data_IF_770655255106
#
_entry.id   IF_770655255106
#
_cell.length_a   1.000
_cell.length_b   1.000
_cell.length_c   1.000
_cell.angle_alpha   90.00
_cell.angle_beta   90.00
_cell.angle_gamma   90.00
#
_symmetry.space_group_name_H-M   'P 1'
#
loop_
_entity.id
_entity.type
_entity.pdbx_description
1 polymer ?
#
# COMPACT_ATOMS: atom_id res chain seq x y z
N UNK A 1 25.39 22.52 -10.96
CA UNK A 1 24.07 23.11 -11.18
C UNK A 1 23.04 22.12 -11.59
N UNK A 2 22.13 21.21 -10.45
CA UNK A 2 21.58 20.36 -11.12
C UNK A 2 20.08 21.08 -11.74
N UNK A 3 19.77 21.30 -12.49
CA UNK A 3 18.74 21.86 -13.19
C UNK A 3 17.78 20.96 -12.76
N UNK A 4 17.47 20.91 -11.68
CA UNK A 4 16.09 20.45 -10.95
C UNK A 4 14.67 20.74 -12.08
N UNK A 5 14.86 19.51 -12.80
CA UNK A 5 13.12 19.82 -13.68
C UNK A 5 12.38 20.19 -12.86
N UNK A 6 11.83 21.58 -13.16
CA UNK A 6 10.40 22.25 -12.24
C UNK A 6 9.27 21.83 -13.01
N UNK A 7 8.77 20.95 -12.25
CA UNK A 7 7.73 19.78 -12.46
C UNK A 7 6.19 20.64 -12.90
N UNK A 8 5.99 20.49 -13.94
CA UNK A 8 4.57 21.60 -14.22
C UNK A 8 3.56 21.22 -13.49
N UNK A 9 2.91 22.39 -12.47
CA UNK A 9 1.86 22.37 -11.87
C UNK A 9 0.42 21.63 -12.19
N UNK A 10 0.36 21.62 -13.55
CA UNK A 10 -0.56 20.67 -13.78
C UNK A 10 -0.47 19.19 -13.74
N UNK A 11 0.42 18.78 -13.98
CA UNK A 11 1.09 17.42 -13.77
C UNK A 11 1.08 17.03 -12.04
N UNK A 12 1.50 17.66 -11.34
CA UNK A 12 1.41 17.91 -9.71
C UNK A 12 0.11 17.86 -9.47
N UNK A 13 -0.84 18.73 -9.80
CA UNK A 13 -2.20 18.73 -9.70
C UNK A 13 -2.82 17.43 -9.87
N UNK A 14 -2.85 16.42 -11.55
CA UNK A 14 -3.35 15.63 -11.94
C UNK A 14 -2.84 14.44 -11.04
N UNK A 15 -1.53 14.16 -10.38
CA UNK A 15 -0.87 13.27 -9.60
C UNK A 15 -1.80 13.25 -8.42
N UNK A 16 -2.01 14.53 -7.18
CA UNK A 16 -2.67 14.38 -6.23
C UNK A 16 -3.96 14.26 -6.81
N UNK A 17 -5.21 14.42 -7.75
CA UNK A 17 -6.40 13.72 -7.98
C UNK A 17 -6.58 12.20 -7.94
N UNK A 18 -5.30 11.88 -8.83
CA UNK A 18 -5.28 10.44 -9.11
C UNK A 18 -4.91 10.11 -7.86
N UNK A 19 -4.03 10.66 -6.56
CA UNK A 19 -3.59 9.98 -5.18
C UNK A 19 -5.23 9.90 -4.69
N UNK A 20 -6.13 11.16 -4.84
CA UNK A 20 -7.66 11.22 -3.86
C UNK A 20 -8.21 10.24 -4.57
N UNK A 21 -8.38 9.75 -5.98
CA UNK A 21 -9.37 9.28 -6.70
C UNK A 21 -8.74 7.54 -5.95
N UNK A 22 -7.49 7.52 -5.99
CA UNK A 22 -7.04 5.98 -5.23
C UNK A 22 -7.92 5.78 -4.27
N UNK A 23 -7.95 6.38 -3.53
CA UNK A 23 -8.01 6.57 -2.28
C UNK A 23 -9.72 6.50 -1.32
N UNK A 24 -10.58 7.60 -2.30
CA UNK A 24 -11.83 8.00 -2.06
C UNK A 24 -12.84 7.94 -3.20
N UNK A 25 -12.10 7.25 -4.01
CA UNK A 25 -13.19 7.08 -5.49
C UNK A 25 -13.50 5.79 -5.60
N UNK A 26 -14.33 5.48 -6.82
CA UNK A 26 -14.81 4.04 -6.94
C UNK A 26 -13.95 3.12 -7.69
N UNK A 27 -13.58 2.25 -6.92
CA UNK A 27 -12.29 1.07 -7.63
C UNK A 27 -13.60 0.37 -8.33
N UNK A 28 -12.29 -0.23 -9.21
CA UNK A 28 -13.38 -1.29 -10.20
C UNK A 28 -11.87 -2.69 -10.04
N UNK A 29 -12.71 -3.81 -10.11
CA UNK A 29 -11.65 -4.72 -9.72
C UNK A 29 -12.36 -5.86 -10.80
N UNK A 30 -11.32 -6.75 -10.96
CA UNK A 30 -12.19 -8.22 -12.13
C UNK A 30 -11.84 -9.24 -11.20
N UNK A 31 -12.89 -9.50 -10.77
CA UNK A 31 -13.56 -10.72 -10.41
C UNK A 31 -13.47 -12.29 -11.04
N UNK A 32 -12.92 -13.25 -11.09
CA UNK A 32 -12.81 -14.88 -11.37
C UNK A 32 -14.06 -15.16 -11.12
N UNK A 33 -14.85 -15.75 -12.00
CA UNK A 33 -16.36 -16.73 -11.52
C UNK A 33 -16.12 -17.78 -12.09
N UNK A 34 -16.91 -18.87 -11.69
CA UNK A 34 -16.94 -19.97 -12.56
C UNK A 34 -17.63 -19.89 -14.15
N UNK A 35 -18.08 -18.52 -14.65
CA UNK A 35 -18.41 -18.60 -15.77
C UNK A 35 -17.68 -17.53 -16.60
N UNK A 36 -16.43 -17.05 -16.04
CA UNK A 36 -15.11 -16.36 -16.80
C UNK A 36 -15.51 -15.31 -15.50
N UNK A 37 -14.23 -14.09 -16.17
CA UNK A 37 -13.81 -12.67 -15.67
C UNK A 37 -14.74 -11.82 -16.09
N UNK A 38 -15.18 -11.15 -14.56
CA UNK A 38 -16.28 -9.96 -14.78
C UNK A 38 -15.72 -8.90 -13.77
N UNK A 39 -15.30 -7.86 -15.02
CA UNK A 39 -15.29 -6.53 -14.35
C UNK A 39 -16.92 -5.81 -12.77
N UNK A 40 -15.80 -5.64 -11.70
CA UNK A 40 -17.18 -5.17 -10.55
C UNK A 40 -16.53 -3.95 -10.60
N UNK A 41 -17.50 -2.80 -10.36
CA UNK A 41 -17.26 -1.65 -9.17
C UNK A 41 -17.67 -1.86 -7.82
N UNK A 42 -16.91 -1.66 -7.18
CA UNK A 42 -16.81 -1.78 -5.82
C UNK A 42 -16.87 -0.29 -4.72
N UNK A 43 -17.04 -0.45 -3.79
CA UNK A 43 -16.39 1.22 -2.67
C UNK A 43 -15.48 1.67 -2.71
N UNK A 44 -15.04 3.02 -2.44
CA UNK A 44 -13.64 3.40 -2.40
C UNK A 44 -13.16 2.65 -1.00
N UNK A 45 -11.89 2.35 -1.06
CA UNK A 45 -10.88 1.93 -0.53
C UNK A 45 -11.05 2.25 1.21
N UNK A 46 -11.18 4.05 1.06
CA UNK A 46 -11.72 4.26 2.58
C UNK A 46 -12.98 3.84 3.14
N UNK A 47 -13.63 3.90 2.08
CA UNK A 47 -15.50 3.25 2.61
C UNK A 47 -15.30 1.52 3.10
N UNK A 48 -14.43 0.92 2.23
CA UNK A 48 -14.09 -0.61 2.45
C UNK A 48 -13.74 -0.89 3.57
N UNK A 49 -12.31 0.15 4.09
CA UNK A 49 -12.03 0.28 5.49
C UNK A 49 -12.79 0.40 6.75
N UNK A 50 -13.89 1.31 6.30
CA UNK A 50 -14.92 1.84 7.69
C UNK A 50 -15.77 0.72 7.99
N UNK A 51 -16.18 -0.25 6.88
CA UNK A 51 -17.45 -0.99 6.51
C UNK A 51 -16.64 -2.49 7.11
N UNK A 52 -15.61 -2.64 7.11
CA UNK A 52 -14.35 -3.62 7.43
C UNK A 52 -14.30 -3.63 9.31
N UNK A 53 -14.26 -2.81 9.48
CA UNK A 53 -13.87 -2.39 10.97
C UNK A 53 -15.55 -2.61 11.61
N UNK A 54 -16.38 -1.89 11.20
CA UNK A 54 -18.08 -1.73 11.76
C UNK A 54 -18.70 -3.49 11.52
N UNK A 55 -17.65 -4.42 11.38
CA UNK A 55 -18.27 -5.64 10.97
C UNK A 55 -19.04 -6.35 9.87
N UNK A 56 -19.35 -4.99 9.37
CA UNK A 56 -19.94 -4.80 8.30
C UNK A 56 -19.48 -5.50 7.21
N UNK A 57 -19.16 -6.37 7.13
CA UNK A 57 -18.07 -7.38 5.52
C UNK A 57 -19.79 -7.61 4.56
N UNK A 58 -19.63 -6.17 4.25
CA UNK A 58 -20.45 -6.80 2.71
C UNK A 58 -19.91 -7.28 1.77
N UNK A 59 -20.31 -8.21 1.34
CA UNK A 59 -20.14 -9.08 0.07
C UNK A 59 -19.53 -7.66 -1.57
N UNK A 60 -18.77 -6.98 -1.26
CA UNK A 60 -18.84 -6.15 -2.33
C UNK A 60 -18.04 -6.61 -3.72
N UNK A 61 -17.13 -7.75 -3.19
CA UNK A 61 -16.27 -7.98 -4.49
C UNK A 61 -16.42 -10.13 -3.93
N UNK A 62 -17.11 -10.73 -4.77
CA UNK A 62 -17.10 -11.87 -4.79
C UNK A 62 -15.38 -12.40 -5.45
N UNK A 63 -15.28 -13.66 -4.83
CA UNK A 63 -13.56 -13.97 -4.34
C UNK A 63 -12.90 -13.00 -3.07
N UNK A 64 -12.62 -13.55 -2.40
CA UNK A 64 -11.80 -13.92 -1.13
C UNK A 64 -12.57 -14.65 0.31
N UNK A 65 -12.43 -15.32 0.30
CA UNK A 65 -13.35 -16.32 1.42
C UNK A 65 -13.76 -15.41 2.40
N UNK A 66 -14.71 -15.98 3.63
CA UNK A 66 -14.71 -15.71 5.14
C UNK A 66 -13.84 -15.39 5.68
N UNK A 67 -12.91 -14.66 5.83
CA UNK A 67 -11.61 -14.38 6.86
C UNK A 67 -11.73 -13.61 8.34
N UNK A 68 -11.79 -14.56 8.93
CA UNK A 68 -12.26 -14.40 10.60
C UNK A 68 -11.49 -13.18 10.82
N UNK A 69 -12.05 -11.85 10.20
CA UNK A 69 -11.85 -10.60 10.65
C UNK A 69 -11.55 -10.61 12.74
N UNK A 70 -10.93 -10.16 13.50
CA UNK A 70 -10.73 -10.23 14.70
C UNK A 70 -12.01 -9.19 15.12
N UNK A 71 -12.46 -9.05 16.48
CA UNK A 71 -14.23 -8.48 16.59
C UNK A 71 -13.71 -6.97 16.77
N UNK A 72 -12.11 -6.40 17.13
CA UNK A 72 -11.83 -5.24 16.59
C UNK A 72 -10.57 -5.43 15.94
N UNK A 73 -10.58 -5.33 15.11
CA UNK A 73 -9.35 -4.58 13.79
C UNK A 73 -8.74 -2.89 14.28
N UNK A 74 -8.26 -3.51 15.28
CA UNK A 74 -7.75 -2.03 15.56
C UNK A 74 -6.48 -1.28 14.46
N UNK A 75 -5.74 -2.33 13.62
CA UNK A 75 -4.82 -1.70 12.74
C UNK A 75 -6.01 -0.72 11.74
N UNK A 76 -6.97 -0.99 11.44
CA UNK A 76 -7.71 -0.61 10.25
C UNK A 76 -8.53 0.89 11.04
N UNK A 77 -8.97 0.20 12.47
CA UNK A 77 -9.29 1.62 13.32
C UNK A 77 -8.09 2.84 13.23
N UNK A 78 -7.24 2.28 14.15
CA UNK A 78 -5.88 3.35 13.98
C UNK A 78 -5.54 3.64 12.58
N UNK A 79 -5.87 3.35 11.38
CA UNK A 79 -5.65 3.47 9.97
C UNK A 79 -6.35 4.98 9.90
N UNK A 80 -8.16 4.26 10.06
CA UNK A 80 -8.81 5.61 10.01
C UNK A 80 -8.97 6.76 10.52
N UNK A 81 -8.32 6.90 11.84
CA UNK A 81 -8.16 7.82 13.16
C UNK A 81 -6.81 8.34 12.22
N UNK A 82 -5.86 7.82 11.97
CA UNK A 82 -4.66 8.88 11.40
C UNK A 82 -4.92 9.56 9.88
N UNK A 83 -5.85 9.14 9.33
CA UNK A 83 -6.17 9.44 7.95
C UNK A 83 -7.07 11.11 8.35
N UNK A 84 -8.10 10.50 8.95
CA UNK A 84 -9.28 11.63 9.33
C UNK A 84 -8.65 12.43 10.33
N UNK A 85 -7.77 12.66 11.03
CA UNK A 85 -6.73 13.25 12.01
C UNK A 85 -5.89 14.06 10.59
N UNK A 86 -5.22 13.57 9.89
CA UNK A 86 -4.30 14.51 9.27
C UNK A 86 -5.15 15.36 7.99
N UNK A 87 -6.39 14.55 7.24
CA UNK A 87 -7.21 15.36 6.71
C UNK A 87 -7.99 16.56 7.22
N UNK A 88 -8.01 16.56 7.95
CA UNK A 88 -8.69 17.22 9.36
C UNK A 88 -7.34 18.40 9.56
N UNK A 89 -6.44 18.50 9.26
CA UNK A 89 -5.01 19.51 9.22
C UNK A 89 -5.24 20.41 8.35
N UNK A 90 -5.24 19.42 6.90
CA UNK A 90 -5.22 20.67 5.54
C UNK A 90 -6.40 21.47 5.09
N UNK A 91 -7.24 21.49 5.86
CA UNK A 91 -8.93 21.89 5.03
C UNK A 91 -9.11 22.90 6.88
N UNK A 92 -9.13 24.30 7.10
CA UNK A 92 -8.81 25.04 7.76
C UNK A 92 -10.34 25.54 8.05
N UNK A 93 -11.21 25.87 6.53
CA UNK A 93 -12.28 26.77 6.27
C UNK A 93 -13.56 25.66 6.16
N UNK A 94 -14.79 25.40 7.30
CA UNK A 94 -15.78 24.70 6.71
C UNK A 94 -16.76 24.45 7.65
N UNK A 95 -17.05 25.50 8.41
CA UNK A 95 -18.10 25.54 9.24
C UNK A 95 -19.71 24.90 8.81
N UNK A 96 -19.22 23.60 9.39
CA UNK A 96 -20.46 22.51 9.41
C UNK A 96 -20.40 21.60 9.79
N UNK A 97 -20.97 21.05 11.20
CA UNK A 97 -20.95 19.49 11.50
C UNK A 97 -20.52 18.37 10.64
N UNK A 98 -19.76 17.46 10.32
CA UNK A 98 -19.51 16.48 9.37
C UNK A 98 -19.36 16.44 8.43
N UNK A 99 -18.31 17.28 8.01
CA UNK A 99 -17.76 16.76 6.52
C UNK A 99 -16.83 15.75 6.45
N UNK A 100 -17.42 14.53 6.19
CA UNK A 100 -16.64 13.33 6.48
C UNK A 100 -14.77 13.41 5.08
N UNK A 101 -14.28 12.85 6.07
CA UNK A 101 -13.20 12.64 5.31
C UNK A 101 -12.97 12.84 3.47
N UNK A 102 -13.96 11.56 3.03
CA UNK A 102 -13.86 12.06 1.47
C UNK A 102 -14.57 13.08 1.16
N UNK A 103 -15.50 13.60 1.53
CA UNK A 103 -15.88 15.12 1.29
C UNK A 103 -15.13 16.47 1.69
N UNK A 104 -13.83 16.12 2.52
CA UNK A 104 -12.67 17.04 2.67
C UNK A 104 -11.80 16.86 0.77
N UNK A 105 -11.66 15.13 1.02
CA UNK A 105 -10.31 15.08 -0.12
C UNK A 105 -11.00 15.34 -1.62
N UNK A 106 -12.17 15.14 -1.63
CA UNK A 106 -12.93 15.77 -3.18
C UNK A 106 -12.69 17.16 -3.24
N UNK A 107 -13.22 18.05 -2.13
CA UNK A 107 -13.11 19.51 -2.08
C UNK A 107 -11.68 20.03 -2.38
N UNK A 108 -10.68 19.14 -1.74
CA UNK A 108 -9.17 19.49 -2.15
C UNK A 108 -8.36 19.45 -3.79
N UNK A 109 -9.18 18.44 -4.23
CA UNK A 109 -9.07 17.72 -5.65
C UNK A 109 -9.86 18.92 -6.44
N UNK A 110 -10.44 19.59 -6.34
CA UNK A 110 -11.46 20.71 -6.70
C UNK A 110 -10.78 22.07 -6.80
N UNK A 111 -9.98 22.38 -6.02
CA UNK A 111 -9.19 23.59 -5.80
C UNK A 111 -8.56 24.03 -7.31
N UNK A 112 -8.62 25.16 -6.91
CA UNK A 112 -7.55 25.88 -8.01
C UNK A 112 -6.45 26.45 -7.50
N UNK A 113 -5.48 25.28 -7.31
CA UNK A 113 -4.20 25.09 -7.01
C UNK A 113 -3.10 26.43 -7.66
N UNK A 114 -2.31 27.22 -6.97
CA UNK A 114 -1.42 28.09 -7.34
C UNK A 114 0.12 27.10 -7.67
N UNK A 115 1.30 28.09 -8.66
CA UNK A 115 2.38 27.62 -8.64
C UNK A 115 2.92 27.11 -6.96
N UNK A 116 2.89 27.84 -6.40
CA UNK A 116 3.31 28.14 -5.05
C UNK A 116 3.20 26.98 -4.68
N UNK A 117 1.76 26.26 -4.50
CA UNK A 117 1.38 25.20 -3.79
C UNK A 117 1.81 23.57 -4.29
N UNK A 118 2.40 24.11 -4.96
CA UNK A 118 2.98 22.46 -5.68
C UNK A 118 3.92 21.73 -5.00
N UNK A 119 4.95 22.13 -3.93
CA UNK A 119 5.59 21.62 -2.94
C UNK A 119 4.67 20.66 -2.07
N UNK A 120 3.03 21.46 -1.51
CA UNK A 120 2.42 21.18 -0.29
C UNK A 120 1.57 19.85 -1.34
N UNK A 121 1.39 19.87 -2.50
CA UNK A 121 0.57 19.25 -3.61
C UNK A 121 1.46 17.79 -3.59
N UNK A 122 2.86 18.21 -3.67
CA UNK A 122 3.56 16.53 -3.74
C UNK A 122 3.95 15.93 -2.43
N UNK A 123 3.73 17.25 -1.34
CA UNK A 123 3.80 15.62 -0.26
C UNK A 123 2.61 15.63 0.71
N UNK A 124 1.35 16.29 -0.07
CA UNK A 124 0.18 15.44 0.73
C UNK A 124 -0.39 14.33 -0.66
N UNK A 125 0.31 14.64 -2.01
CA UNK A 125 0.60 13.11 -2.70
C UNK A 125 1.46 12.02 -2.09
N UNK A 126 2.26 12.33 -1.56
CA UNK A 126 2.91 10.72 -0.96
C UNK A 126 2.10 10.59 0.31
N UNK A 127 1.56 11.33 0.96
CA UNK A 127 1.14 10.81 1.96
C UNK A 127 -0.55 9.76 1.78
N UNK A 128 -0.95 10.41 0.93
CA UNK A 128 -2.50 9.24 0.24
C UNK A 128 -2.11 8.63 -0.40
N UNK A 129 -0.67 8.05 -0.85
CA UNK A 129 -0.28 7.27 -1.26
C UNK A 129 0.52 6.08 -0.29
N UNK A 130 0.76 6.73 0.61
CA UNK A 130 1.28 5.53 1.48
C UNK A 130 -0.04 5.36 2.10
N UNK A 131 -0.91 5.72 2.50
CA UNK A 131 -2.58 5.36 2.65
C UNK A 131 -3.05 4.56 2.19
N UNK A 132 -3.09 4.84 0.94
CA UNK A 132 -3.70 3.54 -0.50
C UNK A 132 -2.64 2.47 0.17
N UNK A 133 -1.26 2.54 -0.06
CA UNK A 133 -0.93 1.09 0.25
C UNK A 133 -0.41 0.57 1.77
N UNK A 134 -0.66 0.74 2.29
CA UNK A 134 -1.23 0.93 4.01
C UNK A 134 -2.62 0.11 4.23
N UNK A 135 -3.28 0.55 3.40
CA UNK A 135 -4.89 -0.07 3.72
C UNK A 135 -4.82 -1.30 2.33
N UNK A 136 -4.33 -1.51 1.32
CA UNK A 136 -4.17 -2.54 0.39
C UNK A 136 -3.14 -3.74 1.17
N UNK A 137 -2.37 -2.97 1.56
CA UNK A 137 -1.48 -4.14 2.83
C UNK A 137 -2.40 -4.68 3.86
N UNK A 138 -3.14 -3.96 4.14
CA UNK A 138 -4.35 -4.39 5.82
C UNK A 138 -5.39 -4.94 4.89
N UNK A 139 -6.00 -4.98 3.75
CA UNK A 139 -7.17 -5.67 3.08
C UNK A 139 -6.60 -6.71 2.56
N UNK A 140 -5.18 -6.81 1.48
CA UNK A 140 -5.06 -7.73 0.86
C UNK A 140 -3.79 -8.72 1.86
N UNK A 141 -3.83 -8.13 2.76
CA UNK A 141 -2.59 -8.52 3.89
C UNK A 141 -2.04 -10.40 4.32
N UNK A 142 -2.63 -11.17 3.40
CA UNK A 142 -2.26 -12.21 3.35
C UNK A 142 -2.63 -12.90 2.36
N UNK A 143 -2.27 -12.27 0.81
CA UNK A 143 -1.84 -12.59 -0.55
C UNK A 143 -0.39 -12.52 -0.75
N UNK A 144 0.40 -12.28 -0.47
CA UNK A 144 1.62 -11.78 -0.53
C UNK A 144 2.66 -12.39 0.56
N UNK A 145 2.49 -13.40 0.94
CA UNK A 145 3.61 -13.99 2.16
C UNK A 145 4.92 -13.53 1.52
N UNK A 146 5.01 -12.54 2.76
CA UNK A 146 6.14 -12.13 3.04
C UNK A 146 7.17 -13.17 3.54
N UNK A 147 8.04 -13.98 2.85
CA UNK A 147 9.09 -14.83 3.70
C UNK A 147 10.22 -14.21 3.74
N UNK A 148 11.18 -13.77 5.23
CA UNK A 148 11.90 -13.51 5.74
C UNK A 148 13.54 -14.52 5.79
N UNK A 149 14.36 -14.76 4.51
CA UNK A 149 15.46 -15.52 4.51
C UNK A 149 16.26 -15.32 5.49
N UNK A 150 16.59 -16.25 6.47
CA UNK A 150 17.82 -15.75 7.49
C UNK A 150 18.89 -16.42 7.06
N UNK A 151 19.44 -16.12 5.80
CA UNK A 151 20.46 -16.35 5.44
C UNK A 151 21.30 -14.70 4.35
N UNK A 152 22.36 -14.68 4.58
CA UNK A 152 23.21 -14.13 4.30
C UNK A 152 23.16 -13.29 2.79
N UNK A 153 22.81 -12.09 2.15
CA UNK A 153 22.74 -11.84 0.91
C UNK A 153 23.83 -12.18 0.04
N UNK A 154 23.52 -12.81 -1.02
CA UNK A 154 25.01 -13.27 -1.72
C UNK A 154 25.41 -12.25 -2.27
N UNK A 155 24.83 -11.09 -2.89
CA UNK A 155 25.97 -9.56 -3.22
C UNK A 155 26.26 -9.16 -2.17
N UNK A 156 25.44 -8.69 -0.82
CA UNK A 156 26.77 -7.90 -0.15
C UNK A 156 27.08 -8.60 0.72
N UNK A 157 26.47 -10.02 1.25
CA UNK A 157 26.68 -10.67 2.36
C UNK A 157 26.05 -10.68 3.58
N UNK A 158 25.26 -9.48 3.82
CA UNK A 158 24.58 -8.82 5.08
C UNK A 158 23.49 -9.94 5.18
N UNK A 159 23.14 -10.29 6.53
CA UNK A 159 22.18 -11.02 7.10
C UNK A 159 20.87 -11.07 7.52
N UNK A 160 21.60 -9.49 8.32
CA UNK A 160 20.31 -8.93 8.88
C UNK A 160 20.40 -7.32 8.86
N UNK A 161 19.12 -6.58 8.16
CA UNK A 161 18.99 -5.10 8.79
C UNK A 161 18.74 -4.49 10.29
N UNK A 162 18.74 -3.50 10.69
CA UNK A 162 17.80 -2.43 11.17
C UNK A 162 16.76 -1.77 10.71
N UNK A 163 15.58 -1.96 10.91
CA UNK A 163 14.25 -1.39 10.67
C UNK A 163 13.21 -0.95 11.52
N UNK A 164 12.42 0.34 11.11
CA UNK A 164 11.85 0.59 11.99
C UNK A 164 10.03 -0.09 12.36
N UNK A 165 9.61 -1.01 12.98
CA UNK A 165 8.52 -1.67 12.92
C UNK A 165 7.21 -0.88 13.20
N UNK A 166 6.36 -1.13 12.89
CA UNK A 166 4.62 -0.04 13.02
C UNK A 166 4.86 0.88 14.28
N UNK A 167 5.44 0.29 15.34
CA UNK A 167 5.29 0.85 17.06
C UNK A 167 6.48 1.67 16.79
N UNK A 168 7.24 1.97 15.55
CA UNK A 168 8.21 3.07 15.80
C UNK A 168 9.60 2.05 16.48
N UNK A 169 10.05 0.63 17.29
CA UNK A 169 11.04 0.58 17.87
C UNK A 169 11.56 -0.77 16.51
N UNK A 170 13.11 -0.34 16.94
CA UNK A 170 14.06 -0.73 16.19
C UNK A 170 14.28 -2.52 16.33
N UNK A 171 14.00 -2.74 15.49
CA UNK A 171 13.50 -4.59 14.90
C UNK A 171 14.58 -5.13 14.17
N UNK A 172 15.53 -6.09 14.51
CA UNK A 172 16.35 -6.55 13.49
C UNK A 172 15.34 -7.52 11.93
N UNK A 173 15.69 -7.41 11.58
CA UNK A 173 15.05 -8.56 10.57
C UNK A 173 15.93 -8.82 9.48
N UNK A 174 15.69 -9.99 8.54
CA UNK A 174 16.35 -10.32 7.67
C UNK A 174 16.35 -9.69 6.50
N UNK A 175 17.78 -9.38 5.96
CA UNK A 175 18.66 -9.26 4.88
C UNK A 175 17.35 -9.19 3.90
N UNK A 176 17.45 -10.21 3.35
CA UNK A 176 16.91 -10.51 2.65
C UNK A 176 15.01 -11.45 3.09
N UNK A 177 14.11 -10.73 1.79
CA UNK A 177 12.77 -10.94 2.00
C UNK A 177 12.39 -11.62 0.63
N UNK A 178 11.52 -12.08 0.00
CA UNK A 178 10.88 -13.19 -0.98
C UNK A 178 9.61 -12.80 -0.89
N UNK A 179 8.78 -12.27 -2.06
CA UNK A 179 7.47 -12.25 -2.05
C UNK A 179 7.16 -13.11 -3.47
N UNK A 180 5.89 -13.46 -3.97
CA UNK A 180 5.55 -13.78 -4.73
C UNK A 180 6.24 -13.30 -6.39
N UNK A 181 6.71 -12.16 -6.49
CA UNK A 181 7.09 -11.44 -7.47
C UNK A 181 8.67 -11.71 -7.74
N UNK A 182 9.56 -12.05 -6.52
CA UNK A 182 11.15 -12.02 -6.10
C UNK A 182 11.67 -11.78 -5.12
N UNK A 183 12.86 -12.04 -5.29
CA UNK A 183 13.93 -11.91 -3.86
C UNK A 183 14.31 -10.11 -3.79
N UNK A 184 13.90 -9.64 -2.61
CA UNK A 184 14.54 -8.04 -2.57
C UNK A 184 15.84 -8.00 -1.00
N UNK A 185 16.78 -7.46 -1.28
CA UNK A 185 17.71 -7.33 -0.29
C UNK A 185 17.15 -6.13 0.28
N UNK A 186 17.09 -6.00 1.59
CA UNK A 186 16.75 -4.41 2.26
C UNK A 186 18.09 -3.85 2.76
N UNK A 187 19.03 -3.97 2.35
CA UNK A 187 20.64 -3.44 2.58
C UNK A 187 21.07 -2.84 1.50
N UNK A 188 21.44 -3.94 0.43
CA UNK A 188 21.69 -3.82 -1.23
C UNK A 188 20.71 -3.39 -2.14
N UNK A 189 19.81 -3.61 -1.90
CA UNK A 189 18.64 -3.14 -2.98
C UNK A 189 18.76 -4.04 -4.00
N UNK A 190 19.63 -4.79 -3.86
CA UNK A 190 19.25 -5.73 -5.68
C UNK A 190 18.28 -6.66 -5.65
N UNK A 191 17.77 -6.98 -6.78
CA UNK A 191 16.36 -7.17 -6.29
C UNK A 191 16.63 -9.05 -7.75
N UNK A 192 16.02 -9.49 -7.39
CA UNK A 192 16.33 -11.34 -8.07
C UNK A 192 14.60 -11.84 -8.30
N UNK A 193 14.30 -11.64 -10.04
CA UNK A 193 12.91 -11.70 -10.59
C UNK A 193 12.60 -13.73 -9.98
N UNK A 194 11.60 -14.16 -10.14
CA UNK A 194 11.06 -15.74 -10.03
C UNK A 194 12.10 -16.55 -10.83
N UNK A 195 12.49 -16.32 -12.25
CA UNK A 195 13.18 -16.69 -13.11
C UNK A 195 14.92 -17.02 -12.37
N UNK A 196 15.21 -16.73 -11.21
CA UNK A 196 16.45 -16.42 -10.94
C UNK A 196 16.18 -17.42 -9.23
N UNK A 197 14.62 -17.81 -8.91
CA UNK A 197 14.85 -18.10 -7.22
C UNK A 197 15.48 -19.77 -7.86
N UNK A 198 16.05 -20.44 -8.42
CA UNK A 198 17.24 -22.21 -8.59
C UNK A 198 18.32 -21.46 -8.34
N UNK A 199 18.89 -20.46 -9.05
CA UNK A 199 20.68 -19.89 -8.57
C UNK A 199 20.39 -19.24 -7.57
N UNK A 200 19.40 -18.75 -6.94
CA UNK A 200 19.19 -18.12 -5.61
C UNK A 200 19.57 -19.43 -4.53
N UNK A 201 18.71 -20.10 -4.34
CA UNK A 201 18.39 -21.35 -3.93
C UNK A 201 19.89 -22.13 -3.59
N UNK A 202 20.77 -22.63 -4.71
CA UNK A 202 21.67 -23.02 -4.87
C UNK A 202 22.79 -21.60 -4.26
N UNK A 203 23.01 -20.77 -4.05
CA UNK A 203 23.73 -19.80 -3.84
C UNK A 203 23.47 -19.85 -1.94
N UNK A 204 22.65 -19.64 -1.79
CA UNK A 204 22.19 -19.63 -0.49
C UNK A 204 22.25 -21.32 0.54
N UNK A 205 22.58 -22.92 -0.57
CA UNK A 205 22.92 -24.02 -0.02
C UNK A 205 21.71 -24.49 0.32
N UNK A 206 20.34 -24.10 -0.18
CA UNK A 206 19.07 -24.60 -0.16
C UNK A 206 18.93 -25.88 -0.65
N UNK A 207 18.47 -27.11 -0.47
CA UNK A 207 18.00 -27.95 -0.96
C UNK A 207 16.62 -27.72 -2.06
N UNK A 208 16.75 -28.23 -3.35
CA UNK A 208 15.94 -28.05 -4.06
C UNK A 208 14.89 -29.10 -3.50
N UNK A 209 13.26 -29.17 -3.50
CA UNK A 209 12.34 -30.04 -3.17
C UNK A 209 12.31 -30.98 -4.32
N UNK A 210 12.23 -32.00 -3.84
CA UNK A 210 11.54 -33.25 -4.75
C UNK A 210 10.38 -32.88 -5.73
N UNK A 211 10.90 -32.83 -7.52
CA UNK A 211 10.08 -32.33 -8.21
C UNK A 211 9.86 -31.14 -8.76
N UNK A 212 10.59 -30.36 -8.26
CA UNK A 212 10.82 -28.72 -8.36
C UNK A 212 12.60 -28.59 -10.18
N UNK A 213 11.88 -28.58 -11.08
CA UNK A 213 12.74 -28.92 -12.17
C UNK A 213 13.48 -30.66 -12.58
N UNK A 214 12.78 -31.02 -13.47
CA UNK A 214 12.97 -32.02 -14.27
C UNK A 214 12.88 -31.36 -15.15
#
# INVERSE_FOLDING_TARGET
MIVETAERLPFVIDKFRDAVHALVGTRSGVIDTDTGQRRVVGDSLYQTMRDSVAGLVRDTTGSKGWRSTPPLWLDAEQWIDDVDREVRTWHHDGTGPDHATVNRLHALAELGWRPQDAQWLKDATRFLWSWVAKADNLLDGDTKHRFDLVSPCPSCGVATVRRRDSAGEWVRQAALQVDSNGCTCANCETTWGPSHFALLASALGCELPEGVLE
#
